data_IF_170834740818
#
_entry.id   IF_170834740818
#
_cell.length_a   1.000
_cell.length_b   1.000
_cell.length_c   1.000
_cell.angle_alpha   90.00
_cell.angle_beta   90.00
_cell.angle_gamma   90.00
#
_symmetry.space_group_name_H-M   'P 1'
#
loop_
_entity.id
_entity.type
_entity.pdbx_description
1 polymer ?
#
# COMPACT_ATOMS: atom_id res chain seq x y z
N UNK A 1 -29.54 -49.08 11.09
CA UNK A 1 -29.23 -48.73 11.00
C UNK A 1 -28.56 -47.89 10.88
N UNK A 2 -27.90 -47.32 10.59
CA UNK A 2 -27.54 -46.51 10.67
C UNK A 2 -27.31 -45.76 10.39
N UNK A 3 -27.43 -44.89 10.11
CA UNK A 3 -27.19 -44.35 10.20
C UNK A 3 -26.35 -43.83 10.15
N UNK A 4 -25.99 -42.68 10.16
CA UNK A 4 -26.14 -42.31 10.37
C UNK A 4 -24.84 -41.30 10.13
N UNK A 5 -25.19 -41.74 9.84
CA UNK A 5 -24.05 -40.34 10.02
C UNK A 5 -23.86 -40.01 9.56
N UNK A 6 -23.38 -39.57 9.32
CA UNK A 6 -22.79 -39.19 9.03
C UNK A 6 -23.20 -37.36 9.00
N UNK A 7 -22.77 -37.65 9.31
CA UNK A 7 -22.41 -35.84 9.03
C UNK A 7 -21.90 -35.31 9.19
N UNK A 8 -21.44 -34.88 9.22
CA UNK A 8 -20.91 -34.33 9.00
C UNK A 8 -20.17 -33.36 9.24
N UNK A 9 -19.36 -32.81 8.70
CA UNK A 9 -18.62 -32.01 8.81
C UNK A 9 -18.35 -31.32 8.31
N UNK A 10 -18.59 -30.63 8.09
CA UNK A 10 -18.56 -29.32 7.35
C UNK A 10 -18.05 -28.41 7.46
N UNK A 11 -17.74 -28.10 8.46
CA UNK A 11 -17.17 -26.93 8.59
C UNK A 11 -16.56 -26.43 8.37
N UNK A 12 -14.95 -26.74 7.71
CA UNK A 12 -14.16 -26.47 7.50
C UNK A 12 -13.76 -25.59 7.24
N UNK A 13 -14.22 -24.81 6.25
CA UNK A 13 -13.90 -23.90 5.16
C UNK A 13 -13.45 -22.71 5.73
N UNK A 14 -14.74 -22.34 6.72
CA UNK A 14 -14.75 -20.62 6.73
C UNK A 14 -13.32 -20.08 7.40
N UNK A 15 -12.84 -20.89 7.28
CA UNK A 15 -11.29 -19.89 8.17
C UNK A 15 -10.63 -19.86 7.02
N UNK A 16 -10.56 -19.99 5.90
CA UNK A 16 -9.78 -19.72 4.95
C UNK A 16 -9.88 -18.30 4.35
N UNK A 17 -10.72 -17.79 4.17
CA UNK A 17 -10.95 -16.72 3.88
C UNK A 17 -10.13 -15.51 4.03
N UNK A 18 -10.55 -15.25 6.05
CA UNK A 18 -9.71 -14.44 5.87
C UNK A 18 -8.54 -13.90 5.94
N UNK A 19 -7.28 -15.45 5.53
CA UNK A 19 -6.30 -15.18 5.46
C UNK A 19 -6.30 -14.59 4.25
N UNK A 20 -7.15 -15.07 3.26
CA UNK A 20 -6.92 -14.38 1.65
C UNK A 20 -6.77 -13.07 1.92
N UNK A 21 -7.86 -12.92 2.52
CA UNK A 21 -7.97 -11.36 2.00
C UNK A 21 -6.87 -10.54 2.58
N UNK A 22 -5.87 -10.89 3.64
CA UNK A 22 -4.53 -9.77 3.64
C UNK A 22 -3.64 -10.22 3.23
N UNK A 23 -3.85 -11.54 2.75
CA UNK A 23 -2.42 -11.98 1.58
C UNK A 23 -2.37 -11.23 0.18
N UNK A 24 -4.07 -10.71 0.29
CA UNK A 24 -3.89 -9.73 -1.34
C UNK A 24 -3.54 -8.48 -1.11
N UNK A 25 -3.19 -7.51 0.11
CA UNK A 25 -2.75 -6.25 0.34
C UNK A 25 -1.27 -5.82 -0.50
N UNK A 26 -0.42 -6.83 -0.65
CA UNK A 26 0.95 -6.63 -0.61
C UNK A 26 0.79 -6.52 -2.12
N UNK A 27 0.57 -7.42 -3.25
CA UNK A 27 0.11 -7.72 -4.39
C UNK A 27 -0.21 -5.88 -4.92
N UNK A 28 -1.40 -5.46 -4.14
CA UNK A 28 -2.07 -4.50 -4.46
C UNK A 28 -1.13 -3.11 -3.99
N UNK A 29 -0.73 -3.21 -3.06
CA UNK A 29 0.25 -1.98 -2.80
C UNK A 29 1.40 -1.95 -4.17
N UNK A 30 2.24 -2.63 -4.46
CA UNK A 30 2.73 -3.33 -5.37
C UNK A 30 2.42 -2.62 -6.69
N UNK A 31 1.62 -2.84 -7.05
CA UNK A 31 0.87 -2.23 -8.60
C UNK A 31 0.29 -1.16 -8.30
N UNK A 32 0.11 -0.31 -7.34
CA UNK A 32 -0.17 1.38 -7.06
C UNK A 32 1.21 1.59 -7.25
N UNK A 33 1.78 1.00 -6.45
CA UNK A 33 3.33 1.78 -6.27
C UNK A 33 3.90 1.85 -7.72
N UNK A 34 3.67 0.76 -8.67
CA UNK A 34 4.72 0.81 -9.87
C UNK A 34 3.39 0.97 -10.89
N UNK A 35 2.20 1.47 -10.78
CA UNK A 35 1.09 1.47 -12.34
C UNK A 35 0.02 2.46 -11.95
N UNK A 36 0.32 3.44 -10.50
CA UNK A 36 -1.13 3.65 -10.03
C UNK A 36 -2.00 2.72 -10.04
N UNK A 37 -3.28 3.61 -9.40
CA UNK A 37 -4.52 3.07 -9.03
C UNK A 37 -5.34 3.30 -10.43
N UNK A 38 -5.40 3.63 -11.63
CA UNK A 38 -7.03 4.09 -12.43
C UNK A 38 -7.81 4.75 -12.61
N UNK A 39 -7.97 5.63 -11.00
CA UNK A 39 -8.74 6.38 -10.74
C UNK A 39 -7.81 7.54 -10.02
N UNK A 40 -6.93 8.24 -10.53
CA UNK A 40 -6.12 9.81 -10.09
C UNK A 40 -4.87 9.48 -9.65
N UNK A 41 -4.44 8.12 -9.31
CA UNK A 41 -3.35 8.50 -8.29
C UNK A 41 -2.36 7.44 -9.28
N UNK A 42 -1.32 8.79 -9.73
CA UNK A 42 -0.59 7.89 -10.55
C UNK A 42 0.67 7.13 -9.82
N UNK A 43 1.54 6.17 -10.45
CA UNK A 43 2.35 5.35 -10.10
C UNK A 43 3.41 5.73 -8.95
N UNK A 44 3.63 5.92 -7.84
CA UNK A 44 4.37 6.35 -7.11
C UNK A 44 5.85 6.65 -7.69
N UNK A 45 6.79 5.42 -8.01
CA UNK A 45 7.94 5.56 -9.40
C UNK A 45 7.84 6.90 -10.03
N UNK A 46 7.06 7.20 -10.77
CA UNK A 46 7.02 8.37 -11.52
C UNK A 46 7.40 9.68 -11.08
N UNK A 47 7.62 9.94 -9.82
CA UNK A 47 8.40 10.86 -9.11
C UNK A 47 9.29 10.71 -8.23
N UNK A 48 9.72 8.99 -7.24
CA UNK A 48 10.22 8.65 -6.40
C UNK A 48 11.01 7.78 -6.55
N UNK A 49 11.12 7.82 -7.88
CA UNK A 49 12.35 6.69 -8.78
C UNK A 49 11.65 5.49 -8.72
N UNK A 50 12.60 4.38 -9.62
CA UNK A 50 11.88 3.40 -10.50
C UNK A 50 12.23 2.37 -8.94
N UNK A 51 12.86 2.44 -8.19
CA UNK A 51 13.22 1.42 -7.24
C UNK A 51 12.87 2.47 -5.81
N UNK A 52 12.20 3.34 -5.96
CA UNK A 52 11.40 4.12 -4.69
C UNK A 52 12.70 4.94 -3.34
N UNK A 53 13.83 5.09 -4.66
CA UNK A 53 15.08 5.51 -3.97
C UNK A 53 14.87 7.08 -3.92
N UNK A 54 13.94 7.94 -4.31
CA UNK A 54 13.79 9.25 -3.96
C UNK A 54 14.58 9.70 -5.17
N UNK A 55 14.12 11.31 -5.72
CA UNK A 55 14.76 11.57 -6.58
C UNK A 55 15.61 12.83 -6.52
N UNK A 56 16.46 13.36 -7.01
CA UNK A 56 16.99 14.80 -6.56
C UNK A 56 16.77 16.02 -7.41
N UNK A 57 16.69 15.52 -9.00
CA UNK A 57 16.32 16.40 -9.22
C UNK A 57 14.69 17.05 -9.37
N UNK A 58 13.94 16.10 -8.81
CA UNK A 58 12.52 16.58 -8.43
C UNK A 58 12.30 16.90 -6.79
N UNK A 59 13.48 16.22 -6.31
CA UNK A 59 13.30 17.18 -4.75
C UNK A 59 12.25 16.13 -4.12
N UNK A 60 12.29 14.62 -4.61
CA UNK A 60 11.50 13.91 -4.06
C UNK A 60 11.65 12.65 -2.94
N UNK A 61 11.11 12.70 -2.03
CA UNK A 61 11.78 11.59 -0.78
C UNK A 61 12.44 10.25 -1.20
N UNK A 62 13.12 9.58 -0.66
CA UNK A 62 12.63 7.99 -0.66
C UNK A 62 11.67 7.61 0.02
N UNK A 63 11.11 6.28 -0.48
CA UNK A 63 10.22 6.12 0.34
C UNK A 63 10.07 4.34 0.36
N UNK A 64 11.17 3.86 -0.16
CA UNK A 64 11.48 2.31 0.20
C UNK A 64 11.80 2.42 1.48
N UNK A 65 11.18 1.55 2.47
CA UNK A 65 11.81 1.12 3.87
C UNK A 65 11.23 1.98 4.81
N UNK A 66 10.65 3.18 4.55
CA UNK A 66 9.86 4.00 5.58
C UNK A 66 8.84 3.35 6.32
N UNK A 67 8.31 3.70 7.77
CA UNK A 67 7.41 2.80 8.52
C UNK A 67 6.07 3.05 8.19
N UNK A 68 5.33 2.26 7.68
CA UNK A 68 3.74 1.82 7.02
C UNK A 68 3.25 3.30 7.99
N UNK A 69 2.99 3.45 9.44
CA UNK A 69 2.42 4.51 10.02
C UNK A 69 2.73 6.07 9.50
N UNK A 70 4.68 6.09 9.39
CA UNK A 70 4.90 7.51 8.65
C UNK A 70 3.87 7.87 6.82
N UNK A 71 4.11 6.54 6.40
CA UNK A 71 3.55 6.79 5.21
C UNK A 71 2.14 7.42 4.83
N UNK A 72 1.14 6.29 6.19
CA UNK A 72 0.02 6.64 6.40
C UNK A 72 -0.21 8.45 6.54
N UNK A 73 0.74 8.53 7.64
CA UNK A 73 0.64 10.12 8.45
C UNK A 73 0.83 11.25 7.04
N UNK A 74 1.85 10.93 6.07
CA UNK A 74 2.29 12.04 5.35
C UNK A 74 0.99 12.07 4.22
N UNK A 75 0.47 11.02 3.67
CA UNK A 75 -0.40 11.07 3.11
C UNK A 75 -1.90 11.33 3.95
N UNK A 76 -2.36 11.41 4.39
CA UNK A 76 -2.87 12.38 5.47
C UNK A 76 -2.92 13.79 5.15
N UNK A 77 -1.76 13.98 5.93
CA UNK A 77 -1.03 15.03 5.61
C UNK A 77 -1.20 16.19 4.22
N UNK A 78 -1.14 15.20 3.32
CA UNK A 78 -1.08 15.92 2.16
C UNK A 78 -2.78 15.91 1.46
N UNK A 79 -3.38 15.38 1.99
CA UNK A 79 -5.08 15.43 1.49
C UNK A 79 -5.82 16.57 2.20
N UNK A 80 -4.94 16.63 3.33
CA UNK A 80 -5.73 17.38 4.67
C UNK A 80 -5.44 19.04 3.88
N UNK A 81 -5.86 20.07 5.03
CA UNK A 81 -5.99 21.51 4.63
C UNK A 81 -4.62 21.66 4.65
N UNK A 82 -3.69 21.03 5.53
CA UNK A 82 -2.17 21.75 5.45
C UNK A 82 -1.02 21.47 4.59
N UNK A 83 -1.77 20.39 3.89
CA UNK A 83 -0.98 19.95 2.53
C UNK A 83 -0.96 21.03 1.13
N UNK A 84 0.61 20.97 1.33
CA UNK A 84 0.55 22.39 -0.24
C UNK A 84 1.25 21.93 -1.15
N UNK A 85 1.75 20.50 -1.25
CA UNK A 85 2.14 20.09 -2.38
C UNK A 85 0.98 19.61 -3.29
N UNK A 86 0.60 20.33 -4.31
CA UNK A 86 -0.73 19.62 -5.72
C UNK A 86 -0.47 18.82 -6.12
N UNK A 87 0.74 17.96 -6.30
CA UNK A 87 1.34 16.59 -7.00
C UNK A 87 0.89 15.57 -5.81
N UNK A 88 1.34 15.58 -5.04
CA UNK A 88 0.65 14.59 -3.79
C UNK A 88 -0.52 14.77 -3.20
N UNK A 89 -1.23 16.22 -2.98
CA UNK A 89 -2.53 16.21 -2.54
C UNK A 89 -3.11 15.34 -3.51
N UNK A 90 -2.92 15.39 -4.88
CA UNK A 90 -3.81 14.63 -5.71
C UNK A 90 -3.69 12.97 -5.49
N UNK A 91 -2.20 12.92 -4.98
CA UNK A 91 -1.98 11.47 -5.39
C UNK A 91 -2.89 11.02 -4.02
N UNK A 92 -2.38 11.77 -2.99
CA UNK A 92 -2.83 11.02 -1.09
C UNK A 92 -4.98 11.11 -1.87
N UNK A 93 -5.56 11.81 -2.48
CA UNK A 93 -6.73 12.09 -2.19
C UNK A 93 -7.56 11.19 -3.15
N UNK A 94 -6.85 10.91 -4.58
CA UNK A 94 -7.06 9.88 -5.16
C UNK A 94 -7.08 8.44 -4.79
N UNK A 95 -6.58 7.95 -3.49
CA UNK A 95 -6.42 6.95 -2.88
C UNK A 95 -7.04 6.61 -1.84
N UNK A 96 -7.85 5.25 -2.01
CA UNK A 96 -8.89 5.37 -0.75
C UNK A 96 -8.25 4.54 0.13
N UNK A 97 -8.78 4.25 1.19
CA UNK A 97 -8.44 4.03 2.63
C UNK A 97 -7.59 2.83 2.80
N UNK A 98 -8.01 1.79 2.10
CA UNK A 98 -7.21 0.27 1.95
C UNK A 98 -6.00 0.40 0.60
N UNK A 99 -6.30 1.39 0.22
CA UNK A 99 -5.29 1.37 -0.93
C UNK A 99 -3.81 2.46 -0.39
N UNK A 100 -4.36 3.04 0.92
CA UNK A 100 -3.24 3.80 1.59
C UNK A 100 -2.92 2.81 2.12
N UNK A 101 -3.78 2.13 2.80
CA UNK A 101 -2.97 0.84 3.99
C UNK A 101 -1.81 0.04 2.83
N UNK A 102 -2.34 -0.36 1.73
CA UNK A 102 -1.45 -1.48 0.83
C UNK A 102 -0.51 -0.50 0.57
N UNK A 103 -0.61 0.45 0.41
CA UNK A 103 0.92 1.33 -0.60
C UNK A 103 1.84 1.24 0.78
N UNK A 104 1.06 1.89 2.08
CA UNK A 104 2.36 1.79 3.25
C UNK A 104 2.74 0.44 3.59
N UNK A 105 1.98 -0.42 3.29
CA UNK A 105 2.55 -1.90 3.76
C UNK A 105 3.82 -2.04 2.68
N UNK A 106 3.38 -1.92 1.68
CA UNK A 106 4.38 -2.38 0.07
C UNK A 106 5.42 -1.53 0.65
N UNK A 107 5.69 0.00 0.83
CA UNK A 107 6.96 0.66 1.04
C UNK A 107 7.15 0.35 2.42
N UNK A 108 6.63 -0.08 3.49
CA UNK A 108 7.88 -0.54 4.31
C UNK A 108 7.85 -2.01 4.31
N UNK A 109 7.87 -2.36 3.45
CA UNK A 109 8.01 -3.99 3.79
C UNK A 109 9.73 -3.70 2.77
N UNK A 110 10.29 -2.87 1.56
CA UNK A 110 11.42 -2.86 0.87
C UNK A 110 12.26 -2.17 1.64
N UNK A 111 13.61 -2.46 1.17
CA UNK A 111 14.78 -2.24 1.56
C UNK A 111 14.89 -0.84 1.03
N UNK A 112 15.54 -0.36 2.26
CA UNK A 112 15.86 1.02 1.99
C UNK A 112 17.13 1.43 0.93
N UNK A 113 17.14 2.15 -0.05
CA UNK A 113 18.29 1.99 -1.35
C UNK A 113 19.02 3.17 -0.70
N UNK A 114 20.20 3.38 -0.62
CA UNK A 114 21.09 4.42 -0.64
C UNK A 114 21.34 4.86 0.94
N UNK A 115 21.21 3.74 1.49
CA UNK A 115 21.43 4.43 3.19
C UNK A 115 20.31 4.68 4.11
N UNK A 116 20.42 4.82 5.33
CA UNK A 116 19.58 5.17 5.87
C UNK A 116 19.50 6.94 6.16
N UNK A 117 18.93 7.57 5.25
CA UNK A 117 19.18 8.77 5.51
C UNK A 117 17.49 9.46 5.44
N UNK A 118 16.63 8.71 5.90
CA UNK A 118 15.69 9.56 5.87
C UNK A 118 15.14 10.35 7.39
#
# INVERSE_FOLDING_TARGET
MMRDLLVLPVLVGSFLALGSAVANMGPIGSQIAHNGNGHGAPACIACHGEQLEGDAVLKTPALAGLPAEFILSRLAHYSGPQGHNAMMRQVATALGSDERQAVAAYLASLTAIGGPSH
#
